data_IF_459099506416
#
_entry.id   IF_459099506416
#
_cell.length_a   1.000
_cell.length_b   1.000
_cell.length_c   1.000
_cell.angle_alpha   90.00
_cell.angle_beta   90.00
_cell.angle_gamma   90.00
#
_symmetry.space_group_name_H-M   'P 1'
#
loop_
_entity.id
_entity.type
_entity.pdbx_description
1 polymer ?
#
# COMPACT_ATOMS: atom_id res chain seq x y z
N UNK A 1 16.29 -16.03 4.01
CA UNK A 1 17.73 -15.66 3.06
C UNK A 1 17.21 -15.49 2.07
N UNK A 2 16.55 -16.13 1.31
CA UNK A 2 16.15 -16.13 0.13
C UNK A 2 14.96 -15.21 -0.03
N UNK A 3 13.79 -14.81 0.52
CA UNK A 3 13.07 -13.42 0.80
C UNK A 3 13.96 -12.25 0.64
N UNK A 4 15.36 -12.40 1.88
CA UNK A 4 15.47 -10.78 1.89
C UNK A 4 16.87 -10.59 0.55
N UNK A 5 16.92 -12.05 -0.27
CA UNK A 5 18.10 -11.27 -1.40
C UNK A 5 16.68 -11.19 -2.64
N UNK A 6 15.20 -11.71 -2.61
CA UNK A 6 14.36 -11.12 -3.37
C UNK A 6 14.12 -10.05 -3.50
N UNK A 7 13.75 -9.57 -2.05
CA UNK A 7 13.38 -7.91 -1.49
C UNK A 7 14.81 -6.84 -1.96
N UNK A 8 15.94 -7.02 -2.04
CA UNK A 8 17.11 -6.67 -2.48
C UNK A 8 17.09 -6.27 -4.03
N UNK A 9 16.93 -7.32 -4.45
CA UNK A 9 17.43 -7.27 -6.00
C UNK A 9 15.77 -6.12 -6.41
N UNK A 10 14.93 -6.30 -5.64
CA UNK A 10 13.63 -5.51 -6.13
C UNK A 10 13.34 -3.96 -5.66
N UNK A 11 14.24 -3.69 -4.87
CA UNK A 11 14.72 -2.06 -4.30
C UNK A 11 15.60 -1.84 -5.10
N UNK A 12 17.15 -2.47 -5.67
CA UNK A 12 17.73 -2.16 -6.43
C UNK A 12 17.82 -1.48 -7.88
N UNK A 13 16.95 -1.30 -7.96
CA UNK A 13 16.45 -0.15 -9.38
C UNK A 13 15.41 0.00 -9.27
N UNK A 14 14.82 1.33 -9.58
CA UNK A 14 13.85 1.57 -9.62
C UNK A 14 12.74 1.35 -11.36
N UNK A 15 11.54 1.70 -10.86
CA UNK A 15 11.25 0.50 -11.94
C UNK A 15 10.84 1.31 -13.50
N UNK A 16 11.28 2.15 -13.40
CA UNK A 16 11.70 3.09 -14.84
C UNK A 16 13.20 3.21 -15.55
N UNK A 17 13.78 2.23 -15.09
CA UNK A 17 15.17 2.60 -15.39
C UNK A 17 15.24 1.09 -16.23
N UNK A 18 15.76 1.32 -17.26
CA UNK A 18 16.44 0.44 -18.56
C UNK A 18 16.90 -0.84 -17.31
N UNK A 19 16.48 -2.02 -17.62
CA UNK A 19 17.14 -3.04 -17.17
C UNK A 19 16.63 -3.59 -15.73
N UNK A 20 15.16 -2.42 -15.40
CA UNK A 20 14.41 -3.27 -13.56
C UNK A 20 14.04 -4.69 -14.05
N UNK A 21 13.41 -4.59 -15.53
CA UNK A 21 12.62 -6.10 -15.56
C UNK A 21 13.32 -7.02 -15.65
N UNK A 22 14.97 -7.03 -15.58
CA UNK A 22 15.97 -8.44 -15.27
C UNK A 22 16.42 -8.23 -13.80
N UNK A 23 16.20 -7.25 -13.07
CA UNK A 23 15.96 -7.42 -11.45
C UNK A 23 14.96 -8.01 -10.98
N UNK A 24 13.85 -7.61 -11.64
CA UNK A 24 12.64 -8.12 -10.72
C UNK A 24 12.45 -9.79 -11.59
N UNK A 25 12.75 -10.12 -12.34
CA UNK A 25 12.85 -11.47 -12.73
C UNK A 25 13.92 -12.32 -11.83
N UNK A 26 15.11 -11.33 -11.36
CA UNK A 26 15.78 -12.47 -10.58
C UNK A 26 15.33 -12.12 -9.32
N UNK A 27 14.29 -11.17 -8.98
CA UNK A 27 13.83 -11.62 -7.72
C UNK A 27 12.82 -12.57 -7.13
N UNK A 28 12.24 -12.47 -8.65
CA UNK A 28 10.97 -13.19 -8.99
C UNK A 28 11.24 -14.99 -8.89
N UNK A 29 12.49 -15.48 -9.09
CA UNK A 29 13.12 -16.92 -8.80
C UNK A 29 13.65 -16.58 -7.83
N UNK A 30 13.89 -16.07 -6.93
CA UNK A 30 14.11 -16.38 -5.57
C UNK A 30 12.78 -16.46 -4.49
N UNK A 31 11.88 -15.62 -5.43
CA UNK A 31 10.61 -15.99 -4.52
C UNK A 31 10.16 -17.31 -4.75
N UNK A 32 10.26 -17.58 -6.27
CA UNK A 32 9.70 -19.45 -6.38
C UNK A 32 10.32 -20.22 -5.63
N UNK A 33 12.00 -20.12 -5.99
CA UNK A 33 12.69 -20.92 -5.17
C UNK A 33 11.96 -21.38 -3.09
N UNK A 34 11.82 -19.64 -2.80
CA UNK A 34 11.42 -20.15 -1.47
C UNK A 34 9.76 -20.65 -1.71
N UNK A 35 9.28 -20.49 -2.21
CA UNK A 35 8.03 -21.08 -2.04
C UNK A 35 8.03 -22.65 -2.26
N UNK A 36 8.63 -22.72 -3.35
CA UNK A 36 9.12 -24.46 -3.74
C UNK A 36 9.63 -25.07 -2.18
N UNK A 37 10.68 -24.13 -1.56
CA UNK A 37 11.15 -25.19 -0.53
C UNK A 37 9.98 -25.33 0.39
N UNK A 38 9.41 -23.80 1.19
CA UNK A 38 7.72 -23.89 1.94
C UNK A 38 6.87 -25.38 1.46
N UNK A 39 6.94 -25.45 0.27
CA UNK A 39 6.07 -26.66 -0.20
C UNK A 39 6.61 -27.58 0.32
N UNK A 40 7.67 -28.07 -0.36
CA UNK A 40 8.45 -29.65 -0.59
C UNK A 40 8.49 -29.79 1.23
N UNK A 41 8.80 -29.03 2.23
CA UNK A 41 9.12 -29.46 3.65
C UNK A 41 7.88 -29.38 4.56
N UNK A 42 6.85 -29.56 3.93
CA UNK A 42 5.34 -29.55 5.20
C UNK A 42 5.24 -30.72 5.31
N UNK A 43 5.83 -30.65 7.26
CA UNK A 43 4.93 -31.28 8.03
C UNK A 43 4.08 -30.97 8.71
N UNK A 44 3.09 -31.55 8.76
CA UNK A 44 1.53 -31.05 9.39
C UNK A 44 1.71 -31.23 10.78
N UNK A 45 1.53 -30.28 11.21
CA UNK A 45 1.19 -30.07 12.62
C UNK A 45 0.10 -29.43 13.11
N UNK A 46 -1.04 -30.47 14.11
CA UNK A 46 -2.29 -30.19 14.22
C UNK A 46 -1.88 -29.66 16.03
N UNK A 47 -2.33 -28.63 15.92
CA UNK A 47 -2.31 -27.77 17.35
C UNK A 47 -3.56 -27.67 17.95
N UNK A 48 -4.27 -28.04 19.13
CA UNK A 48 -5.55 -27.75 19.52
C UNK A 48 -5.26 -26.62 20.48
N UNK A 49 -6.13 -25.39 20.26
CA UNK A 49 -5.92 -24.32 20.97
C UNK A 49 -7.00 -24.73 21.87
N UNK A 50 -6.87 -24.07 23.36
CA UNK A 50 -8.13 -24.29 24.81
C UNK A 50 -8.54 -23.09 24.59
N UNK A 51 -8.23 -22.20 24.63
CA UNK A 51 -9.02 -20.82 24.82
C UNK A 51 -8.74 -19.56 23.50
N UNK A 52 -8.49 -20.25 22.22
CA UNK A 52 -8.67 -19.77 20.92
C UNK A 52 -7.60 -19.50 20.24
N UNK A 53 -7.91 -18.93 18.95
CA UNK A 53 -6.94 -19.01 18.02
C UNK A 53 -6.96 -17.18 17.22
N UNK A 54 -5.75 -16.52 17.88
CA UNK A 54 -5.54 -14.92 17.35
C UNK A 54 -5.57 -15.20 15.48
N UNK A 55 -5.82 -14.77 14.57
CA UNK A 55 -6.03 -13.87 13.20
C UNK A 55 -5.26 -12.72 13.33
N UNK A 56 -3.83 -13.05 12.82
CA UNK A 56 -2.91 -11.73 12.67
C UNK A 56 -2.45 -11.58 11.34
N UNK A 57 -3.44 -12.04 10.26
CA UNK A 57 -2.56 -12.68 8.74
C UNK A 57 -2.78 -11.62 8.01
N UNK A 58 -2.81 -10.29 8.24
CA UNK A 58 -2.89 -8.96 7.38
C UNK A 58 -4.38 -8.88 6.79
N UNK A 59 -4.44 -7.67 6.01
CA UNK A 59 -5.91 -7.33 5.10
C UNK A 59 -6.13 -8.11 3.89
N UNK A 60 -6.84 -7.06 3.04
CA UNK A 60 -7.06 -7.69 2.02
C UNK A 60 -6.83 -6.69 0.84
N UNK A 61 -6.08 -5.55 0.69
CA UNK A 61 -5.28 -4.57 -0.04
C UNK A 61 -5.29 -5.02 -1.40
N UNK A 62 -4.57 -5.81 -1.33
CA UNK A 62 -3.84 -6.51 -2.83
C UNK A 62 -5.03 -7.95 -3.26
N UNK A 63 -6.50 -7.58 -2.82
CA UNK A 63 -7.83 -8.42 -3.17
C UNK A 63 -8.84 -7.42 -4.28
N UNK A 64 -8.24 -7.69 -5.40
CA UNK A 64 -9.31 -6.37 -5.62
C UNK A 64 -10.68 -6.48 -5.81
N UNK A 65 -11.32 -7.96 -5.84
CA UNK A 65 -12.62 -8.02 -5.53
C UNK A 65 -13.22 -7.70 -4.48
N UNK A 66 -12.17 -7.79 -3.29
CA UNK A 66 -12.84 -7.96 -1.73
C UNK A 66 -12.80 -6.13 -1.58
N UNK A 67 -11.72 -5.17 -2.15
CA UNK A 67 -11.60 -3.88 -2.15
C UNK A 67 -12.92 -3.44 -2.98
N UNK A 68 -13.51 -3.99 -4.11
CA UNK A 68 -14.40 -3.33 -4.98
C UNK A 68 -15.93 -3.54 -3.83
N UNK A 69 -15.70 -5.11 -3.44
CA UNK A 69 -17.32 -5.11 -2.37
C UNK A 69 -17.07 -4.46 -0.98
N UNK A 70 -16.20 -4.45 -0.75
CA UNK A 70 -16.39 -3.94 0.96
C UNK A 70 -16.00 -2.51 0.86
N UNK A 71 -14.65 -1.45 -0.16
CA UNK A 71 -14.31 -0.48 0.27
C UNK A 71 -13.97 0.00 -1.59
N UNK A 72 -15.07 0.27 -2.09
CA UNK A 72 -15.13 1.01 -3.22
C UNK A 72 -14.17 2.34 -3.49
N UNK A 73 -14.83 2.78 -2.47
CA UNK A 73 -13.95 4.20 -2.68
C UNK A 73 -12.21 4.34 -2.47
N UNK A 74 -11.57 2.89 -2.39
CA UNK A 74 -9.82 3.02 -2.71
C UNK A 74 -9.54 2.01 -3.53
N UNK A 75 -10.30 2.28 -4.35
CA UNK A 75 -10.33 1.21 -6.28
C UNK A 75 -9.10 1.75 -6.62
N UNK A 76 -8.98 3.14 -6.52
CA UNK A 76 -8.24 3.01 -7.70
C UNK A 76 -6.90 3.67 -7.11
N UNK A 77 -6.72 3.41 -5.70
CA UNK A 77 -5.47 3.54 -5.02
C UNK A 77 -4.83 2.32 -5.43
N UNK A 78 -3.03 2.96 -5.17
CA UNK A 78 -2.20 1.70 -5.52
C UNK A 78 -1.92 0.77 -3.88
N UNK A 79 -1.97 -0.81 -4.18
CA UNK A 79 -2.03 -1.27 -2.86
C UNK A 79 -0.35 -1.08 -2.58
N UNK A 80 -0.41 -1.16 -1.25
CA UNK A 80 0.46 -0.73 -0.45
C UNK A 80 0.89 -1.90 0.85
N UNK A 81 2.20 -2.42 0.79
CA UNK A 81 2.55 -3.85 1.69
C UNK A 81 2.67 -4.99 0.80
N UNK A 82 2.49 -6.04 1.61
CA UNK A 82 2.66 -7.52 1.20
C UNK A 82 1.80 -7.94 -0.12
N UNK A 83 2.46 -8.72 -1.38
CA UNK A 83 0.85 -8.87 -2.19
C UNK A 83 0.83 -10.08 -1.49
N UNK A 84 0.62 -10.57 0.23
CA UNK A 84 0.18 -11.62 0.93
C UNK A 84 -1.08 -11.25 1.69
N UNK A 85 -1.77 -10.23 1.48
CA UNK A 85 -2.61 -9.01 1.84
C UNK A 85 -3.77 -9.98 1.23
N UNK A 86 -4.37 -10.88 1.17
CA UNK A 86 -5.16 -10.98 -0.05
C UNK A 86 -6.87 -11.43 0.99
N UNK A 87 -6.92 -10.99 2.18
CA UNK A 87 -8.04 -11.09 3.24
C UNK A 87 -7.85 -12.66 3.30
N UNK A 88 -6.98 -13.84 3.24
CA UNK A 88 -6.97 -15.14 3.54
C UNK A 88 -7.33 -15.47 5.02
N UNK A 89 -6.78 -14.46 5.71
CA UNK A 89 -6.92 -14.47 6.92
C UNK A 89 -8.43 -14.29 7.40
N UNK A 90 -8.81 -13.01 6.85
CA UNK A 90 -10.45 -13.01 7.22
C UNK A 90 -11.66 -14.25 6.45
N UNK A 91 -10.91 -14.40 5.37
CA UNK A 91 -11.92 -15.69 4.96
C UNK A 91 -11.65 -16.99 6.31
N UNK A 92 -10.91 -17.52 6.34
CA UNK A 92 -10.32 -18.55 7.29
C UNK A 92 -11.20 -18.28 8.85
N UNK A 93 -11.21 -17.17 8.84
CA UNK A 93 -12.17 -16.88 10.31
C UNK A 93 -13.56 -16.61 10.19
N UNK A 94 -13.79 -16.01 9.08
CA UNK A 94 -15.56 -16.75 8.51
C UNK A 94 -15.65 -18.06 7.64
N UNK A 95 -14.83 -18.97 7.39
CA UNK A 95 -15.18 -20.43 7.29
C UNK A 95 -15.45 -21.39 8.56
N UNK A 96 -14.87 -20.51 9.92
CA UNK A 96 -15.42 -21.44 10.95
C UNK A 96 -16.19 -20.37 12.16
N UNK A 97 -17.37 -19.88 10.98
CA UNK A 97 -18.21 -19.24 11.67
C UNK A 97 -17.80 -17.77 12.42
N UNK A 98 -16.50 -16.99 12.29
CA UNK A 98 -16.48 -15.79 12.78
C UNK A 98 -17.28 -14.54 12.07
N UNK A 99 -17.44 -13.65 12.34
CA UNK A 99 -17.95 -12.41 12.12
C UNK A 99 -16.95 -11.23 11.54
N UNK A 100 -17.30 -10.28 10.27
CA UNK A 100 -16.52 -9.48 10.19
C UNK A 100 -17.09 -8.07 10.68
N UNK A 101 -16.57 -7.09 10.90
CA UNK A 101 -16.90 -5.79 10.66
C UNK A 101 -15.76 -4.74 10.45
N UNK A 102 -16.21 -3.78 10.01
CA UNK A 102 -15.69 -2.68 9.69
C UNK A 102 -14.70 -2.54 8.00
N UNK A 103 -15.94 -3.75 7.66
CA UNK A 103 -14.64 -3.85 6.43
C UNK A 103 -14.68 -2.84 5.16
N UNK A 104 -15.37 -2.15 5.72
CA UNK A 104 -15.55 -0.43 4.42
C UNK A 104 -14.35 -0.13 5.18
N UNK A 105 -13.15 0.05 5.88
CA UNK A 105 -12.33 1.00 6.44
C UNK A 105 -11.07 0.58 5.78
N UNK A 106 -10.22 1.05 4.84
CA UNK A 106 -9.44 1.07 4.53
C UNK A 106 -8.44 2.25 4.82
N UNK A 107 -7.18 2.43 4.97
CA UNK A 107 -6.64 3.75 5.29
C UNK A 107 -5.49 3.65 3.82
N UNK A 108 -5.72 5.14 3.19
CA UNK A 108 -5.26 5.15 2.31
C UNK A 108 -3.99 6.51 2.50
N UNK A 109 -3.03 6.48 1.60
CA UNK A 109 -1.59 7.36 2.24
C UNK A 109 -1.40 8.27 0.49
N UNK A 110 -1.53 9.76 0.95
CA UNK A 110 -1.22 10.63 0.19
C UNK A 110 0.32 11.36 0.72
N UNK A 111 1.68 11.00 -0.19
CA UNK A 111 2.30 11.79 0.25
C UNK A 111 2.42 12.75 -0.41
N UNK A 112 2.72 13.98 0.27
CA UNK A 112 3.06 15.28 -0.68
C UNK A 112 4.00 15.33 -1.05
N UNK A 113 5.12 15.17 0.21
CA UNK A 113 7.05 15.24 0.00
C UNK A 113 7.33 14.24 -0.35
N UNK A 114 8.81 14.15 -0.60
CA UNK A 114 9.43 15.01 -1.53
C UNK A 114 8.86 15.24 -2.84
N UNK A 115 9.35 16.34 -3.60
CA UNK A 115 9.89 17.31 -2.79
C UNK A 115 9.35 18.23 -1.63
N UNK A 116 9.89 18.93 -0.93
CA UNK A 116 9.66 19.35 0.09
C UNK A 116 8.62 21.07 -0.17
N UNK A 117 9.35 21.78 -1.07
CA UNK A 117 8.32 22.46 -2.00
C UNK A 117 7.01 22.53 -1.77
N UNK A 118 6.34 21.03 -2.18
CA UNK A 118 4.88 20.90 -2.35
C UNK A 118 4.09 21.15 -0.97
N UNK A 119 4.78 21.25 0.27
CA UNK A 119 4.38 20.99 1.34
C UNK A 119 4.16 22.37 2.10
N UNK A 120 4.80 23.78 1.38
CA UNK A 120 4.45 24.57 1.01
C UNK A 120 3.38 25.52 0.21
N UNK A 121 2.55 24.53 0.00
CA UNK A 121 1.70 24.82 -1.49
C UNK A 121 0.38 24.94 -0.46
N UNK A 122 -0.57 24.54 -1.56
CA UNK A 122 -2.16 24.54 -1.19
C UNK A 122 -2.62 23.51 -1.41
N UNK A 123 -3.57 22.61 -0.49
CA UNK A 123 -4.40 21.62 -0.82
C UNK A 123 -5.89 22.24 -1.07
N UNK A 124 -6.52 21.71 -2.67
CA UNK A 124 -7.64 22.09 -2.11
C UNK A 124 -8.62 20.99 -3.04
N UNK A 125 -9.83 21.23 -2.56
CA UNK A 125 -10.62 20.19 -3.51
C UNK A 125 -11.20 20.55 -4.35
N UNK A 126 -12.12 20.12 -5.43
CA UNK A 126 -12.76 20.14 -6.51
C UNK A 126 -13.09 22.16 -6.85
N UNK A 127 -13.98 22.06 -5.70
CA UNK A 127 -14.27 23.88 -5.37
C UNK A 127 -13.45 24.93 -5.37
N UNK A 128 -12.17 24.60 -4.45
CA UNK A 128 -11.17 25.11 -4.74
C UNK A 128 -10.70 25.69 -3.19
N UNK A 129 -11.57 24.68 -2.54
CA UNK A 129 -11.83 24.97 -0.79
C UNK A 129 -10.31 24.29 -0.47
N UNK A 130 -9.86 24.33 0.79
CA UNK A 130 -8.70 24.35 1.32
C UNK A 130 -9.32 23.51 2.14
N UNK A 131 -9.41 21.85 2.49
CA UNK A 131 -9.28 21.04 3.24
C UNK A 131 -8.34 20.24 3.99
N UNK A 132 -7.33 20.62 4.10
CA UNK A 132 -6.78 19.82 4.67
C UNK A 132 -5.20 20.85 5.38
N UNK A 133 -4.11 20.59 5.97
CA UNK A 133 -2.90 20.79 6.28
C UNK A 133 -1.82 20.10 5.76
N UNK A 134 -1.01 20.65 4.62
CA UNK A 134 0.24 20.03 3.90
C UNK A 134 1.14 18.99 4.19
N UNK A 135 1.25 19.24 5.90
CA UNK A 135 2.02 18.74 6.87
C UNK A 135 1.70 17.68 7.30
N UNK A 136 0.26 17.26 7.21
CA UNK A 136 0.04 16.42 8.09
C UNK A 136 0.17 15.02 7.74
N UNK A 137 -0.14 14.04 8.72
CA UNK A 137 0.29 12.84 8.39
C UNK A 137 -0.55 12.07 7.10
N UNK A 138 0.41 11.58 6.21
CA UNK A 138 -0.22 10.99 5.03
C UNK A 138 -1.28 10.46 4.69
N UNK A 139 -1.55 9.66 5.80
CA UNK A 139 -2.81 8.67 5.81
C UNK A 139 -4.19 9.77 6.49
N UNK A 140 -3.93 10.77 7.23
CA UNK A 140 -4.94 11.76 7.19
C UNK A 140 -5.46 12.30 6.24
N UNK A 141 -4.46 13.06 5.29
CA UNK A 141 -4.32 13.18 4.12
C UNK A 141 -5.40 12.31 3.00
N UNK A 142 -4.87 10.91 3.18
CA UNK A 142 -5.28 10.04 1.70
C UNK A 142 -6.95 9.51 2.59
N UNK A 143 -6.77 9.28 3.90
CA UNK A 143 -8.22 9.07 4.17
C UNK A 143 -9.26 10.70 4.01
N UNK A 144 -8.80 11.92 4.15
CA UNK A 144 -9.61 12.71 4.14
C UNK A 144 -10.37 12.97 2.59
N UNK A 145 -9.06 13.03 1.07
CA UNK A 145 -9.70 12.80 -0.29
C UNK A 145 -9.84 11.39 -0.50
N UNK A 146 -10.24 10.04 -0.13
CA UNK A 146 -11.18 9.18 -0.15
C UNK A 146 -12.73 9.50 0.36
N UNK A 147 -12.65 9.45 1.56
CA UNK A 147 -13.47 9.74 2.37
C UNK A 147 -14.64 11.01 2.00
N UNK A 148 -13.94 12.01 1.74
CA UNK A 148 -15.04 13.52 1.38
C UNK A 148 -14.73 14.24 -0.16
N UNK A 149 -13.62 14.09 -0.43
CA UNK A 149 -13.42 14.47 -1.95
C UNK A 149 -12.92 13.41 -3.28
N UNK A 150 -13.96 12.53 -3.09
CA UNK A 150 -13.76 11.77 -4.12
C UNK A 150 -12.08 11.07 -4.72
N UNK A 151 -11.29 10.78 -3.93
CA UNK A 151 -10.00 10.69 -4.13
C UNK A 151 -9.05 11.17 -4.89
N UNK A 152 -9.77 12.37 -4.78
CA UNK A 152 -9.35 13.90 -5.62
C UNK A 152 -8.49 15.16 -4.78
N UNK A 153 -7.05 15.83 -4.73
CA UNK A 153 -6.96 16.93 -4.75
C UNK A 153 -6.51 17.77 -5.52
N UNK A 154 -6.31 18.94 -5.71
CA UNK A 154 -5.59 19.62 -6.25
C UNK A 154 -4.44 20.75 -5.49
N UNK A 155 -3.40 20.63 -5.88
CA UNK A 155 -1.97 20.93 -5.04
C UNK A 155 -1.44 22.42 -5.90
N UNK A 156 -1.75 23.79 -4.95
CA UNK A 156 -1.88 24.78 -5.82
C UNK A 156 -0.42 24.75 -5.39
N UNK A 157 0.63 25.49 -6.49
CA UNK A 157 1.81 26.08 -6.36
C UNK A 157 2.28 27.59 -7.21
N UNK A 158 2.47 28.46 -6.22
CA UNK A 158 3.29 30.02 -7.09
C UNK A 158 4.43 28.95 -8.01
N UNK A 159 4.63 30.75 -8.88
CA UNK A 159 6.01 29.89 -9.34
C UNK A 159 6.94 29.61 -8.59
N UNK A 160 7.34 30.09 -7.99
CA UNK A 160 8.82 30.00 -7.24
C UNK A 160 8.58 28.45 -6.47
N UNK A 161 7.69 28.45 -5.34
CA UNK A 161 7.85 27.15 -5.17
C UNK A 161 7.59 26.01 -6.12
N UNK A 162 7.07 26.32 -7.35
CA UNK A 162 7.00 25.33 -8.39
C UNK A 162 8.97 25.18 -8.89
N UNK A 163 9.50 26.32 -9.17
CA UNK A 163 10.55 26.16 -9.45
C UNK A 163 11.79 25.58 -8.29
N UNK A 164 11.25 25.50 -7.26
CA UNK A 164 12.03 25.32 -6.36
C UNK A 164 12.02 23.77 -6.00
N UNK A 165 10.53 23.28 -6.22
CA UNK A 165 10.16 21.71 -6.43
C UNK A 165 11.02 21.20 -7.40
N UNK A 166 11.26 21.82 -8.68
CA UNK A 166 12.27 20.72 -10.03
C UNK A 166 13.65 20.80 -9.16
N UNK A 167 13.80 22.14 -8.76
CA UNK A 167 15.31 21.87 -8.26
C UNK A 167 15.42 20.78 -7.15
N UNK A 168 14.51 20.59 -6.38
CA UNK A 168 15.01 19.62 -5.16
C UNK A 168 14.37 17.92 -6.08
N UNK A 169 13.68 18.11 -6.73
CA UNK A 169 13.28 16.93 -7.74
C UNK A 169 14.86 16.22 -8.69
N UNK A 170 15.69 17.19 -8.82
CA UNK A 170 17.06 17.25 -9.76
C UNK A 170 18.12 16.61 -8.87
N UNK A 171 17.90 16.97 -7.89
CA UNK A 171 18.90 16.60 -6.56
C UNK A 171 19.01 15.46 -6.18
N UNK A 172 17.61 14.84 -5.51
CA UNK A 172 17.59 13.28 -5.21
C UNK A 172 17.64 12.43 -6.44
#
# INVERSE_FOLDING_TARGET
KLMAKAEHFQMLMPQNMPGAKLFQSIGQLYINRAAKIELSHRKVTYIKANKGVCLSAGGFIFNRDMIEEYAPKYIDGMPLGTSHDTGSGIRLGQSVGGKTAHMNRVTAWRMINPPIAFSEGLIVNKEGIRFGNEMVYAATLGDAMCEKHDGKAYLVLDKELFAQAKKQASAA
#
